data_IF_341499047691
#
_entry.id   IF_341499047691
#
_cell.length_a   1.000
_cell.length_b   1.000
_cell.length_c   1.000
_cell.angle_alpha   90.00
_cell.angle_beta   90.00
_cell.angle_gamma   90.00
#
_symmetry.space_group_name_H-M   'P 1'
#
loop_
_entity.id
_entity.type
_entity.pdbx_description
1 polymer ?
#
# COMPACT_ATOMS: atom_id res chain seq x y z
N UNK A 1 2.57 -3.03 -50.88
CA UNK A 1 1.87 -2.26 -50.16
C UNK A 1 2.58 -2.07 -48.48
N UNK A 2 2.97 -1.48 -48.01
CA UNK A 2 3.54 -1.69 -46.56
C UNK A 2 2.67 -0.01 -45.74
N UNK A 3 1.89 0.09 -45.03
CA UNK A 3 1.15 0.69 -44.47
C UNK A 3 2.47 1.52 -43.48
N UNK A 4 2.90 2.68 -43.20
CA UNK A 4 3.90 3.45 -42.74
C UNK A 4 3.18 3.93 -41.77
N UNK A 5 2.97 3.64 -39.97
CA UNK A 5 2.08 4.21 -39.12
C UNK A 5 2.93 5.05 -38.25
N UNK A 6 2.46 6.50 -38.74
CA UNK A 6 2.75 7.41 -38.64
C UNK A 6 2.27 7.76 -37.15
N UNK A 7 3.29 7.94 -36.21
CA UNK A 7 2.88 7.82 -34.78
C UNK A 7 3.10 9.78 -34.62
N UNK A 8 1.68 10.81 -34.21
CA UNK A 8 1.69 11.73 -34.33
C UNK A 8 2.45 11.92 -32.62
N UNK A 9 3.82 12.71 -33.28
CA UNK A 9 4.36 13.66 -31.97
C UNK A 9 3.45 14.68 -31.86
N UNK A 10 2.54 14.50 -30.89
CA UNK A 10 1.82 15.60 -30.44
C UNK A 10 1.95 16.08 -28.82
N UNK A 11 3.00 17.20 -29.05
CA UNK A 11 3.74 17.89 -28.21
C UNK A 11 2.89 18.43 -26.66
N UNK A 12 2.56 17.36 -25.76
CA UNK A 12 1.34 17.29 -24.92
C UNK A 12 2.21 19.11 -23.97
N UNK A 13 1.32 19.94 -24.13
CA UNK A 13 1.75 21.78 -23.17
C UNK A 13 1.24 21.20 -21.69
N UNK A 14 -0.36 20.39 -22.24
CA UNK A 14 -0.96 20.47 -21.11
C UNK A 14 0.21 19.85 -19.59
N UNK A 15 1.17 18.89 -20.49
CA UNK A 15 1.70 17.92 -18.97
C UNK A 15 2.54 18.63 -18.14
N UNK A 16 3.70 19.37 -18.59
CA UNK A 16 4.34 20.51 -17.78
C UNK A 16 3.55 21.32 -16.79
N UNK A 17 2.67 21.91 -17.41
CA UNK A 17 1.81 22.59 -16.21
C UNK A 17 0.99 21.70 -15.03
N UNK A 18 0.54 20.84 -15.11
CA UNK A 18 0.37 19.65 -14.68
C UNK A 18 1.58 18.97 -13.68
N UNK A 19 2.59 18.85 -14.11
CA UNK A 19 3.63 18.10 -13.57
C UNK A 19 4.33 19.48 -12.62
N UNK A 20 4.37 20.76 -12.78
CA UNK A 20 4.44 21.10 -11.67
C UNK A 20 3.79 21.86 -10.83
N UNK A 21 2.45 21.63 -11.18
CA UNK A 21 0.91 21.77 -10.40
C UNK A 21 1.01 20.80 -9.59
N UNK A 22 1.60 19.50 -9.93
CA UNK A 22 1.60 17.89 -8.63
C UNK A 22 2.87 18.30 -8.03
N UNK A 23 3.77 18.13 -8.74
CA UNK A 23 5.28 18.66 -7.54
C UNK A 23 5.00 19.84 -6.47
N UNK A 24 4.30 20.73 -6.83
CA UNK A 24 3.93 22.39 -5.92
C UNK A 24 2.98 21.64 -5.00
N UNK A 25 2.35 20.44 -4.88
CA UNK A 25 0.99 20.18 -4.07
C UNK A 25 1.42 19.81 -3.04
N UNK A 26 0.99 20.84 -1.98
CA UNK A 26 2.01 20.95 -0.73
C UNK A 26 1.78 19.05 0.20
N UNK A 27 0.39 18.50 -0.42
CA UNK A 27 0.44 17.17 0.39
C UNK A 27 1.30 16.13 -0.53
N UNK A 28 1.82 16.27 -1.41
CA UNK A 28 2.89 15.70 -2.36
C UNK A 28 4.06 15.84 -2.06
N UNK A 29 4.58 17.28 -1.47
CA UNK A 29 6.08 17.21 -0.55
C UNK A 29 5.45 17.06 0.44
N UNK A 30 4.61 17.05 1.50
CA UNK A 30 4.51 16.20 3.28
C UNK A 30 4.08 14.88 2.59
N UNK A 31 3.71 14.01 1.57
CA UNK A 31 4.11 12.62 1.36
C UNK A 31 5.29 12.01 1.91
N UNK A 32 6.30 12.66 1.03
CA UNK A 32 8.13 12.81 0.82
C UNK A 32 8.15 13.30 1.64
N UNK A 33 8.10 14.32 2.81
CA UNK A 33 8.56 14.63 3.89
C UNK A 33 8.47 13.95 5.34
N UNK A 34 7.17 13.13 5.35
CA UNK A 34 6.90 11.84 5.94
C UNK A 34 6.96 10.80 5.26
N UNK A 35 7.66 10.19 4.31
CA UNK A 35 7.75 9.10 3.43
C UNK A 35 6.32 8.53 3.37
N UNK A 36 5.53 8.75 2.88
CA UNK A 36 4.18 8.02 2.61
C UNK A 36 4.42 7.71 0.97
N UNK A 37 4.22 6.32 0.79
CA UNK A 37 4.41 6.64 -0.96
C UNK A 37 3.11 6.98 -1.66
N UNK A 38 2.41 7.66 -1.23
CA UNK A 38 1.46 8.86 -1.76
C UNK A 38 0.97 9.46 -0.89
N UNK A 39 0.40 10.59 -1.29
CA UNK A 39 -0.73 11.80 -0.89
C UNK A 39 -1.78 11.59 -0.36
N UNK A 40 -2.59 9.88 -0.97
CA UNK A 40 -3.39 9.83 -0.11
C UNK A 40 -3.71 9.19 0.90
N UNK A 41 -2.63 8.73 1.45
CA UNK A 41 -2.55 8.44 2.79
C UNK A 41 -3.09 9.75 3.73
N UNK A 42 -2.81 10.79 3.41
CA UNK A 42 -3.33 11.85 4.15
C UNK A 42 -5.12 11.82 4.37
N UNK A 43 -5.56 11.59 3.21
CA UNK A 43 -7.00 10.94 3.04
C UNK A 43 -7.34 10.23 4.34
N UNK A 44 -6.68 9.14 4.54
CA UNK A 44 -6.85 8.23 5.61
C UNK A 44 -6.67 8.65 6.47
N UNK A 45 -5.89 9.28 6.76
CA UNK A 45 -5.54 9.92 8.38
C UNK A 45 -6.41 10.63 8.91
N UNK A 46 -7.09 11.63 7.67
CA UNK A 46 -7.97 12.61 8.27
C UNK A 46 -9.28 12.00 8.83
N UNK A 47 -9.73 11.02 7.38
CA UNK A 47 -11.06 10.06 7.73
C UNK A 47 -10.70 9.03 9.23
N UNK A 48 -9.40 9.00 9.31
CA UNK A 48 -9.78 8.36 10.69
C UNK A 48 -9.82 9.07 12.01
N UNK A 49 -9.68 10.69 11.95
CA UNK A 49 -9.41 11.71 13.02
C UNK A 49 -10.62 12.06 12.99
N UNK A 50 -11.69 12.19 11.80
CA UNK A 50 -13.25 12.35 12.11
C UNK A 50 -13.71 11.14 12.43
N UNK A 51 -13.82 10.28 12.44
CA UNK A 51 -14.16 9.07 12.58
C UNK A 51 -13.86 8.20 13.48
N UNK A 52 -12.64 7.99 13.59
CA UNK A 52 -12.56 6.79 14.76
C UNK A 52 -12.63 5.69 14.23
N UNK A 53 -13.17 5.22 13.23
CA UNK A 53 -12.98 3.78 13.01
C UNK A 53 -12.19 2.93 12.94
N UNK A 54 -10.55 3.13 12.73
CA UNK A 54 -9.42 2.52 13.08
C UNK A 54 -9.06 2.23 14.07
N UNK A 55 -8.90 0.83 14.87
CA UNK A 55 -8.47 0.80 16.15
C UNK A 55 -7.43 -0.23 16.39
N UNK A 56 -6.81 -0.41 17.13
CA UNK A 56 -5.59 -1.41 17.69
C UNK A 56 -6.54 -2.74 17.44
N UNK A 57 -6.14 -3.97 17.06
CA UNK A 57 -6.66 -5.52 16.90
C UNK A 57 -7.80 -5.67 15.53
N UNK A 58 -8.22 -4.25 14.88
CA UNK A 58 -8.69 -4.58 13.81
C UNK A 58 -8.05 -5.60 12.68
N UNK A 59 -9.03 -6.13 11.88
CA UNK A 59 -8.49 -6.70 10.54
C UNK A 59 -8.61 -5.62 9.67
N UNK A 60 -8.44 -5.47 8.56
CA UNK A 60 -8.95 -4.54 7.86
C UNK A 60 -7.61 -4.83 5.76
N UNK A 61 -8.77 -5.08 5.19
CA UNK A 61 -8.62 -5.04 3.72
C UNK A 61 -8.50 -4.29 3.00
N UNK A 62 -7.21 -3.37 2.75
CA UNK A 62 -6.99 -2.60 1.67
C UNK A 62 -7.15 -3.30 0.00
N UNK A 63 -8.33 -2.45 -0.66
CA UNK A 63 -8.19 -2.75 -1.82
C UNK A 63 -7.94 -1.82 -3.07
N UNK A 64 -7.23 -2.00 -3.82
CA UNK A 64 -6.77 -1.23 -4.72
C UNK A 64 -5.55 -0.32 -4.44
N UNK A 65 -4.48 -1.39 -3.26
CA UNK A 65 -4.02 -0.94 -2.61
C UNK A 65 -2.31 -0.23 -3.49
N UNK A 66 -2.11 -0.87 -4.41
CA UNK A 66 -0.85 -0.01 -4.91
C UNK A 66 -0.87 1.36 -5.19
N UNK A 67 0.32 1.97 -4.98
CA UNK A 67 1.20 1.23 -4.44
C UNK A 67 1.47 1.30 -2.80
N UNK A 68 0.81 1.08 -1.79
CA UNK A 68 0.41 1.04 -0.83
C UNK A 68 0.40 1.84 0.88
N UNK A 69 -0.26 3.36 0.00
CA UNK A 69 -0.37 4.24 1.07
C UNK A 69 -0.75 4.41 2.44
N UNK A 70 -2.07 3.52 1.59
CA UNK A 70 -2.89 3.07 3.05
C UNK A 70 -2.49 2.59 3.86
N UNK A 71 -1.88 1.47 2.96
CA UNK A 71 -1.33 -0.07 4.11
C UNK A 71 -0.26 0.62 4.97
N UNK A 72 0.31 1.65 4.80
CA UNK A 72 1.63 2.42 5.30
C UNK A 72 0.22 2.94 6.80
N UNK A 73 -0.26 3.46 6.63
CA UNK A 73 -1.07 3.95 7.78
C UNK A 73 -1.88 2.97 8.33
N UNK A 74 -2.70 2.24 7.92
CA UNK A 74 -2.97 1.20 8.39
C UNK A 74 -2.42 0.40 9.56
N UNK A 75 -1.09 -0.11 9.30
CA UNK A 75 -0.15 -0.84 10.23
C UNK A 75 -0.17 -0.11 11.31
N UNK A 76 0.13 1.23 11.40
CA UNK A 76 0.20 1.73 12.90
C UNK A 76 -1.21 1.78 13.23
N UNK A 77 -1.93 2.21 12.92
CA UNK A 77 -3.66 2.52 13.10
C UNK A 77 -4.40 1.17 14.09
N UNK A 78 -3.59 -0.06 13.41
CA UNK A 78 -4.39 -1.20 13.86
C UNK A 78 -3.26 -1.86 14.83
N UNK A 79 -2.42 -1.40 15.03
CA UNK A 79 -1.12 -1.96 15.44
C UNK A 79 -0.73 -3.36 15.17
N UNK A 80 -0.37 -3.51 13.90
CA UNK A 80 -0.26 -4.69 13.27
C UNK A 80 1.12 -5.70 13.80
N UNK A 81 0.78 -6.73 13.73
CA UNK A 81 1.78 -7.48 13.74
C UNK A 81 2.93 -7.44 12.33
N UNK A 82 4.35 -6.83 12.68
CA UNK A 82 5.33 -7.57 11.94
C UNK A 82 5.93 -8.90 12.16
N UNK A 83 5.28 -9.18 10.75
CA UNK A 83 6.48 -11.17 10.16
C UNK A 83 7.50 -10.76 9.88
N UNK A 84 8.62 -10.87 10.96
CA UNK A 84 9.97 -11.17 11.22
C UNK A 84 10.11 -12.18 9.97
N UNK A 85 10.11 -12.49 9.33
CA UNK A 85 10.47 -13.96 8.65
C UNK A 85 11.12 -13.98 7.16
N UNK A 86 10.91 -12.61 6.84
CA UNK A 86 11.50 -12.60 5.36
C UNK A 86 12.86 -11.70 5.73
N UNK A 87 13.85 -12.06 6.69
CA UNK A 87 15.13 -11.33 6.20
C UNK A 87 16.50 -12.53 5.04
N UNK A 88 16.38 -11.90 4.12
CA UNK A 88 17.03 -11.43 2.91
C UNK A 88 16.84 -10.76 1.85
N UNK A 89 17.56 -9.16 1.74
CA UNK A 89 18.51 -9.02 1.19
C UNK A 89 19.35 -8.08 0.94
N UNK A 90 20.84 -8.31 1.18
CA UNK A 90 22.52 -7.03 1.01
C UNK A 90 21.71 -5.69 0.95
N UNK A 91 22.58 -5.40 1.69
CA UNK A 91 22.49 -3.73 1.96
C UNK A 91 23.13 -3.05 0.33
N UNK A 92 22.57 -2.25 -0.30
CA UNK A 92 22.70 -0.97 -0.50
C UNK A 92 22.09 -0.28 -1.86
N UNK A 93 21.16 0.90 -1.22
CA UNK A 93 20.75 1.69 -1.99
C UNK A 93 19.81 2.59 -1.37
N UNK A 94 19.65 3.83 -1.11
CA UNK A 94 18.55 5.09 -1.26
C UNK A 94 17.40 4.37 -0.02
N UNK A 95 17.48 4.91 1.39
CA UNK A 95 16.80 4.25 2.27
C UNK A 95 14.91 4.33 1.75
N UNK A 96 14.93 3.08 1.29
CA UNK A 96 13.09 3.14 0.96
C UNK A 96 12.08 3.22 1.77
N UNK A 97 10.79 3.39 1.23
CA UNK A 97 10.07 4.04 2.19
C UNK A 97 9.38 2.84 2.75
N UNK A 98 10.05 1.55 2.83
CA UNK A 98 9.25 0.55 3.70
C UNK A 98 10.23 0.51 4.88
N UNK A 99 11.73 1.40 4.96
CA UNK A 99 12.37 1.34 6.18
C UNK A 99 11.08 2.33 7.51
N UNK A 100 10.42 3.63 7.07
CA UNK A 100 9.44 3.77 8.35
C UNK A 100 8.47 2.65 8.57
N UNK A 101 7.96 1.91 7.60
CA UNK A 101 7.40 0.77 8.79
C UNK A 101 8.20 -0.52 9.21
N UNK A 102 9.20 -0.66 8.63
CA UNK A 102 10.23 -1.11 9.83
C UNK A 102 10.20 -0.76 10.76
N UNK A 103 10.30 0.85 11.91
CA UNK A 103 10.32 1.27 12.36
C UNK A 103 9.05 0.89 13.34
N UNK A 104 8.09 0.68 12.93
CA UNK A 104 6.54 0.43 13.57
C UNK A 104 7.06 -0.56 14.76
N UNK A 105 7.00 -0.63 15.60
CA UNK A 105 7.07 -1.62 16.84
C UNK A 105 5.55 -1.36 17.40
N UNK A 106 4.56 -2.92 17.40
CA UNK A 106 3.21 -2.98 17.52
C UNK A 106 3.64 -2.49 19.06
N UNK A 107 2.66 -1.91 19.76
CA UNK A 107 2.55 -1.33 21.17
C UNK A 107 2.29 -2.65 21.90
N UNK A 108 3.11 -3.80 23.14
CA UNK A 108 2.59 -4.71 23.63
C UNK A 108 1.76 -4.55 24.62
N UNK A 109 1.39 -3.10 25.12
CA UNK A 109 -0.06 -3.27 25.69
C UNK A 109 -1.42 -3.89 25.12
N UNK A 110 -1.52 -2.90 23.54
CA UNK A 110 -2.33 -2.82 22.62
C UNK A 110 -2.94 -4.21 21.64
N UNK A 111 -3.83 -5.21 21.73
CA UNK A 111 -4.23 -5.70 21.22
C UNK A 111 -3.40 -5.71 19.28
N UNK A 112 -3.13 -6.39 19.06
CA UNK A 112 -2.34 -6.50 17.26
C UNK A 112 -3.36 -6.58 16.34
N UNK A 113 -3.65 -5.69 15.14
CA UNK A 113 -4.19 -5.88 14.03
C UNK A 113 -3.45 -6.79 13.07
N UNK A 114 -4.45 -6.94 11.94
CA UNK A 114 -4.15 -7.60 10.75
C UNK A 114 -4.15 -6.76 9.54
N UNK A 115 -3.32 -5.94 8.67
CA UNK A 115 -3.64 -5.80 7.43
C UNK A 115 -3.74 -6.32 6.25
N UNK A 116 -4.17 -6.92 5.30
CA UNK A 116 -4.32 -7.40 4.16
C UNK A 116 -4.34 -6.47 2.70
N UNK A 117 -2.94 -6.32 2.24
CA UNK A 117 -3.23 -5.41 0.53
C UNK A 117 -3.35 -6.23 -0.61
N UNK A 118 -4.57 -6.06 -1.03
CA UNK A 118 -5.15 -6.33 -2.78
C UNK A 118 -5.06 -5.65 -3.53
N UNK A 119 -4.00 -5.93 -4.57
CA UNK A 119 -4.21 -5.26 -5.65
C UNK A 119 -3.87 -6.11 -7.24
N UNK A 120 -4.22 -5.69 -8.61
CA UNK A 120 -3.73 -6.62 -9.56
C UNK A 120 -2.73 -5.56 -9.92
N UNK A 121 -1.54 -5.13 -9.62
CA UNK A 121 -0.25 -4.15 -9.60
C UNK A 121 0.54 -4.66 -8.25
N UNK A 122 1.96 -4.49 -8.85
CA UNK A 122 2.48 -5.03 -7.55
C UNK A 122 2.29 -4.16 -6.75
N UNK A 123 2.42 -4.26 -5.65
CA UNK A 123 2.85 -3.55 -4.12
C UNK A 123 4.29 -4.11 -3.85
N UNK A 124 5.11 -2.77 -3.88
CA UNK A 124 6.72 -3.37 -2.86
C UNK A 124 5.97 -3.63 -1.29
N UNK A 125 7.33 -4.43 -0.73
CA UNK A 125 6.97 -5.59 0.87
C UNK A 125 6.58 -3.82 2.08
N UNK A 126 5.65 -4.07 2.60
CA UNK A 126 5.54 -3.20 3.54
C UNK A 126 5.10 -4.16 4.48
N UNK A 127 6.23 -3.99 5.56
CA UNK A 127 6.63 -4.37 6.99
C UNK A 127 5.17 -4.65 7.90
N UNK A 128 4.46 -5.78 7.68
CA UNK A 128 3.22 -6.08 9.13
C UNK A 128 2.13 -6.02 7.84
N UNK A 129 2.39 -6.07 7.02
CA UNK A 129 1.09 -5.86 5.49
C UNK A 129 1.09 -7.29 4.97
N UNK A 130 0.08 -8.02 4.95
CA UNK A 130 -0.05 -9.03 4.37
C UNK A 130 -0.36 -8.84 2.36
N UNK A 131 0.28 -9.30 1.44
CA UNK A 131 -0.37 -8.28 0.29
C UNK A 131 -0.24 -9.78 -0.87
N UNK A 132 -1.56 -9.59 -2.04
CA UNK A 132 -2.04 -10.57 -2.55
C UNK A 132 -1.86 -9.32 -3.68
N UNK A 133 -0.87 -9.40 -4.64
CA UNK A 133 -0.92 -8.94 -5.57
C UNK A 133 -0.86 -9.18 -7.15
N UNK A 134 -1.43 -10.46 -6.94
CA UNK A 134 -1.51 -11.30 -8.07
C UNK A 134 -3.24 -11.74 -8.58
N UNK A 135 -3.77 -10.61 -7.88
CA UNK A 135 -4.86 -10.85 -8.27
C UNK A 135 -5.41 -10.83 -10.34
N UNK A 136 -6.03 -11.49 -10.76
CA UNK A 136 -6.99 -11.12 -11.99
C UNK A 136 -7.88 -11.51 -11.82
N UNK A 137 -8.67 -10.85 -12.94
CA UNK A 137 -9.88 -11.13 -13.64
C UNK A 137 -10.09 -12.48 -13.75
N UNK A 138 -9.77 -13.33 -13.66
CA UNK A 138 -9.93 -14.99 -14.32
C UNK A 138 -10.96 -15.56 -13.31
N UNK A 139 -11.80 -16.83 -13.33
CA UNK A 139 -12.64 -16.72 -12.50
C UNK A 139 -11.64 -18.00 -11.55
N UNK A 140 -10.58 -18.84 -11.48
CA UNK A 140 -9.77 -19.31 -11.31
C UNK A 140 -8.14 -18.68 -10.49
N UNK A 141 -8.24 -17.15 -11.17
CA UNK A 141 -7.19 -16.45 -9.88
C UNK A 141 -8.40 -15.82 -8.87
N UNK A 142 -9.30 -15.54 -8.85
CA UNK A 142 -10.33 -15.20 -8.42
C UNK A 142 -10.62 -16.50 -7.04
N UNK A 143 -11.06 -17.52 -7.31
CA UNK A 143 -10.60 -19.06 -6.79
C UNK A 143 -9.33 -18.69 -5.48
N UNK A 144 -8.37 -18.95 -6.36
CA UNK A 144 -7.42 -19.35 -5.51
C UNK A 144 -6.94 -17.76 -4.58
N UNK A 145 -7.02 -16.53 -5.07
CA UNK A 145 -6.95 -15.49 -4.00
C UNK A 145 -8.42 -15.51 -3.01
N UNK A 146 -9.60 -16.03 -3.33
CA UNK A 146 -10.36 -16.11 -2.17
C UNK A 146 -9.92 -17.08 -1.25
N UNK A 147 -9.49 -18.20 -1.67
CA UNK A 147 -8.91 -19.45 -0.93
C UNK A 147 -7.80 -18.89 0.11
N UNK A 148 -6.50 -17.82 -0.65
CA UNK A 148 -5.52 -17.33 0.43
C UNK A 148 -5.99 -16.69 1.07
N UNK A 149 -7.11 -15.91 1.21
CA UNK A 149 -7.88 -15.41 1.83
C UNK A 149 -8.02 -16.02 3.22
N UNK A 150 -9.27 -17.10 3.14
CA UNK A 150 -9.81 -17.84 3.65
C UNK A 150 -8.47 -18.75 4.50
N UNK A 151 -7.69 -18.74 3.91
CA UNK A 151 -6.51 -19.55 4.72
C UNK A 151 -5.53 -18.68 5.28
N UNK A 152 -5.70 -17.54 5.19
CA UNK A 152 -4.74 -16.17 5.83
C UNK A 152 -5.86 -15.73 7.72
N UNK A 153 -7.05 -15.92 6.65
CA UNK A 153 -8.08 -15.82 7.74
C UNK A 153 -7.99 -17.00 8.81
N UNK A 154 -8.57 -17.93 8.45
CA UNK A 154 -8.42 -19.08 9.38
C UNK A 154 -7.27 -19.50 10.40
N UNK A 155 -5.84 -19.29 9.45
CA UNK A 155 -4.58 -19.28 10.18
C UNK A 155 -4.14 -17.84 11.35
N UNK A 156 -5.33 -17.30 11.01
CA UNK A 156 -5.02 -15.82 12.01
C UNK A 156 -6.43 -15.79 13.12
N UNK A 157 -7.28 -16.78 13.09
CA UNK A 157 -8.15 -17.13 13.53
C UNK A 157 -9.45 -15.71 13.71
N UNK A 158 -9.58 -15.52 12.56
CA UNK A 158 -10.75 -14.53 12.24
C UNK A 158 -11.91 -15.00 11.68
N UNK A 159 -12.54 -15.01 12.58
CA UNK A 159 -14.38 -15.38 12.15
C UNK A 159 -14.58 -14.61 11.56
#
# INVERSE_FOLDING_TARGET
MFAKRFFSTSTCHSTKAWMTKHVSDPYVRRSVKENYRARSAFKLIEMNDAYKFLQPGHVVIDMGAAPGAWSQVLVKQVNARINTRKKTIQQNELLHPSEITSLHRPNPDLKCGTVIALDRSPIFEIPGVHIIDDWNLTEETTRDCNKRLQDLLNRLQID
#
